data_IF_512800387408
#
_entry.id   IF_512800387408
#
_cell.length_a   1.000
_cell.length_b   1.000
_cell.length_c   1.000
_cell.angle_alpha   90.00
_cell.angle_beta   90.00
_cell.angle_gamma   90.00
#
_symmetry.space_group_name_H-M   'P 1'
#
loop_
_entity.id
_entity.type
_entity.pdbx_description
1 polymer ?
#
# COMPACT_ATOMS: atom_id res chain seq x y z
N UNK A 1 3.16 35.60 16.74
CA UNK A 1 2.43 34.42 17.33
C UNK A 1 2.38 34.47 18.95
N UNK A 2 3.84 34.54 19.07
CA UNK A 2 3.82 33.88 20.58
C UNK A 2 3.22 35.18 21.35
N UNK A 3 3.46 36.28 21.21
CA UNK A 3 2.94 37.59 22.31
C UNK A 3 0.91 37.18 22.36
N UNK A 4 0.34 36.45 21.64
CA UNK A 4 -1.23 35.70 21.98
C UNK A 4 -0.62 34.71 22.42
N UNK A 5 0.04 34.14 22.61
CA UNK A 5 0.07 33.07 23.78
C UNK A 5 0.01 33.23 25.51
N UNK A 6 0.97 33.94 25.81
CA UNK A 6 1.42 34.85 26.70
C UNK A 6 0.49 35.44 27.46
N UNK A 7 -0.30 36.59 26.77
CA UNK A 7 -1.35 37.42 27.08
C UNK A 7 -2.37 36.46 27.52
N UNK A 8 -2.87 35.58 27.13
CA UNK A 8 -3.81 34.43 27.42
C UNK A 8 -3.63 33.53 28.87
N UNK A 9 -2.69 33.54 29.16
CA UNK A 9 -1.87 32.79 30.10
C UNK A 9 -1.94 34.00 31.33
N UNK A 10 -1.16 34.85 30.82
CA UNK A 10 -1.16 35.90 31.68
C UNK A 10 -2.77 36.83 32.02
N UNK A 11 -3.61 36.72 31.24
CA UNK A 11 -4.74 37.15 31.64
C UNK A 11 -5.63 36.12 32.52
N UNK A 12 -5.51 35.12 32.86
CA UNK A 12 -5.26 33.57 32.58
C UNK A 12 -7.13 32.96 32.00
N UNK A 13 -7.19 33.47 30.64
CA UNK A 13 -7.90 32.56 29.69
C UNK A 13 -7.54 31.35 29.19
N UNK A 14 -5.87 31.06 29.61
CA UNK A 14 -5.54 29.76 29.34
C UNK A 14 -4.83 29.47 31.10
N UNK A 15 -4.95 28.48 31.62
CA UNK A 15 -4.25 28.26 32.62
C UNK A 15 -3.06 27.37 32.31
N UNK A 16 -1.58 28.17 33.11
CA UNK A 16 -0.60 27.84 32.97
C UNK A 16 -0.03 26.50 32.99
N UNK A 17 -0.63 25.73 33.63
CA UNK A 17 -0.60 23.90 33.84
C UNK A 17 -1.06 23.36 32.62
N UNK A 18 -2.12 24.26 31.91
CA UNK A 18 -1.93 23.22 30.41
C UNK A 18 -1.08 24.02 29.31
N UNK A 19 -0.17 25.31 29.94
CA UNK A 19 1.12 24.98 28.67
C UNK A 19 2.48 23.86 29.69
N UNK A 20 2.49 24.04 30.95
CA UNK A 20 3.13 22.82 31.50
C UNK A 20 2.78 21.28 30.97
N UNK A 21 1.78 20.99 30.64
CA UNK A 21 1.36 19.98 29.97
C UNK A 21 2.44 19.72 28.30
N UNK A 22 1.75 20.88 28.16
CA UNK A 22 1.86 20.79 26.70
C UNK A 22 3.75 20.81 26.77
N UNK A 23 4.50 21.75 27.46
CA UNK A 23 5.77 21.65 27.37
C UNK A 23 6.35 20.22 27.76
N UNK A 24 5.61 19.79 28.80
CA UNK A 24 6.20 18.35 29.05
C UNK A 24 5.99 17.52 28.34
N UNK A 25 4.91 17.32 27.28
CA UNK A 25 4.73 16.24 26.10
C UNK A 25 5.83 16.36 25.00
N UNK A 26 6.21 17.62 24.83
CA UNK A 26 6.97 17.82 23.66
C UNK A 26 8.87 17.82 24.09
N UNK A 27 9.02 17.82 25.87
CA UNK A 27 10.51 17.76 26.26
C UNK A 27 10.62 16.21 26.68
N UNK A 28 9.57 15.25 26.79
CA UNK A 28 9.29 14.20 27.72
C UNK A 28 10.23 13.09 26.37
N UNK A 29 9.70 12.82 24.74
CA UNK A 29 10.78 12.44 23.91
C UNK A 29 12.24 12.70 23.95
N UNK A 30 12.75 14.08 24.35
CA UNK A 30 13.97 14.65 24.59
C UNK A 30 14.52 13.89 25.69
N UNK A 31 13.90 13.47 26.73
CA UNK A 31 14.64 12.89 28.41
C UNK A 31 14.52 11.41 27.39
N UNK A 32 13.31 11.08 27.01
CA UNK A 32 13.66 9.46 26.72
C UNK A 32 14.57 9.36 25.90
N UNK A 33 14.73 9.68 24.65
CA UNK A 33 15.80 9.26 23.83
C UNK A 33 17.45 9.90 24.21
N UNK A 34 17.47 10.27 25.50
CA UNK A 34 18.64 10.95 26.08
C UNK A 34 19.48 11.77 25.17
N UNK A 35 18.82 12.86 24.41
CA UNK A 35 19.24 13.91 24.16
C UNK A 35 19.87 15.13 25.19
N UNK A 36 18.92 15.27 26.29
CA UNK A 36 19.65 16.22 27.65
C UNK A 36 20.68 15.93 27.74
N UNK A 37 21.51 14.69 27.79
CA UNK A 37 23.06 14.59 28.21
C UNK A 37 24.27 15.01 27.21
N UNK A 38 23.62 14.76 25.45
CA UNK A 38 24.60 15.32 24.52
C UNK A 38 23.62 15.01 23.08
N UNK A 39 24.09 16.00 22.49
CA UNK A 39 23.07 16.06 20.81
C UNK A 39 23.87 15.43 19.98
N UNK A 40 22.91 14.55 19.31
CA UNK A 40 23.75 13.62 18.10
C UNK A 40 23.97 14.67 17.27
N UNK A 41 25.69 14.69 16.75
CA UNK A 41 26.36 15.63 16.05
C UNK A 41 25.65 15.32 14.33
N UNK A 42 25.26 16.64 14.03
CA UNK A 42 24.68 16.93 12.81
C UNK A 42 25.73 15.89 11.33
N UNK A 43 25.28 15.25 10.68
CA UNK A 43 26.10 14.72 9.61
C UNK A 43 24.91 14.92 8.38
N UNK A 44 25.35 15.96 7.81
CA UNK A 44 25.00 15.92 6.46
C UNK A 44 25.14 15.28 5.28
N UNK A 45 26.38 14.77 5.44
CA UNK A 45 27.13 13.99 4.53
C UNK A 45 27.04 12.63 4.90
N UNK A 46 26.23 12.01 5.23
CA UNK A 46 26.02 10.55 6.02
C UNK A 46 25.26 9.78 4.48
N UNK A 47 26.10 9.22 4.25
CA UNK A 47 25.45 7.99 3.16
C UNK A 47 24.32 6.91 3.85
N UNK A 48 23.19 7.55 3.39
CA UNK A 48 21.81 6.88 3.85
C UNK A 48 21.33 6.08 2.50
N UNK A 49 22.37 5.66 1.39
CA UNK A 49 22.11 4.72 0.32
C UNK A 49 22.83 3.45 0.82
N UNK A 50 24.20 3.57 1.09
CA UNK A 50 24.83 2.14 1.23
C UNK A 50 24.52 0.83 0.58
N UNK A 51 23.68 -0.08 2.04
CA UNK A 51 23.03 -1.81 1.36
C UNK A 51 21.26 -1.42 1.27
N UNK A 52 20.68 -0.15 1.45
CA UNK A 52 19.33 0.30 1.58
C UNK A 52 18.73 -0.64 0.32
N UNK A 53 19.17 -0.70 -0.79
CA UNK A 53 18.67 -1.58 -2.35
C UNK A 53 18.67 -3.21 -1.83
N UNK A 54 19.12 -3.61 -0.65
CA UNK A 54 19.14 -4.66 -0.36
C UNK A 54 17.28 -5.07 0.28
N UNK A 55 17.14 -4.05 1.41
CA UNK A 55 16.14 -3.57 1.84
C UNK A 55 14.91 -3.07 1.42
N UNK A 56 15.68 -2.52 0.47
CA UNK A 56 13.92 -2.43 -0.45
C UNK A 56 13.94 -2.71 -2.03
N UNK A 57 14.66 -3.97 -2.36
CA UNK A 57 14.55 -5.10 -3.21
C UNK A 57 13.84 -6.23 -2.64
N UNK A 58 14.22 -6.43 -0.85
CA UNK A 58 13.37 -7.76 -0.37
C UNK A 58 11.93 -6.95 0.00
N UNK A 59 12.09 -5.62 0.21
CA UNK A 59 9.96 -5.17 0.49
C UNK A 59 9.17 -5.18 -0.56
N UNK A 60 10.08 -4.37 -2.28
CA UNK A 60 9.46 -4.99 -3.14
C UNK A 60 8.81 -5.92 -3.81
N UNK A 61 9.35 -7.22 -3.77
CA UNK A 61 9.37 -8.40 -3.53
C UNK A 61 8.34 -8.97 -2.95
N UNK A 62 8.10 -8.58 -1.74
CA UNK A 62 7.08 -9.28 -0.77
C UNK A 62 6.15 -8.66 -0.62
N UNK A 63 6.21 -7.18 -1.05
CA UNK A 63 4.92 -6.49 -1.17
C UNK A 63 4.28 -6.73 -2.28
N UNK A 64 4.95 -7.22 -3.36
CA UNK A 64 4.47 -7.66 -4.79
C UNK A 64 3.11 -9.11 -4.72
N UNK A 65 1.89 -8.71 -4.79
CA UNK A 65 0.98 -9.55 -4.95
C UNK A 65 0.38 -9.68 -6.37
N UNK A 66 0.73 -11.46 -6.17
CA UNK A 66 0.39 -12.08 -7.62
C UNK A 66 -1.53 -12.13 -7.88
N UNK A 67 -2.24 -11.61 -8.60
CA UNK A 67 -3.68 -11.79 -8.17
C UNK A 67 -4.16 -12.69 -9.60
N UNK A 68 -3.85 -12.85 -10.29
CA UNK A 68 -4.44 -13.85 -11.77
C UNK A 68 -3.04 -14.28 -12.01
N UNK A 69 -2.64 -15.76 -11.83
CA UNK A 69 -2.01 -16.34 -13.15
C UNK A 69 -2.93 -17.78 -13.84
N UNK A 70 -3.26 -17.79 -14.77
CA UNK A 70 -3.65 -18.26 -15.60
C UNK A 70 -2.36 -19.62 -16.43
N UNK A 71 -2.97 -20.64 -16.36
CA UNK A 71 -2.12 -21.81 -16.74
C UNK A 71 -0.79 -21.87 -16.24
N UNK A 72 -0.24 -21.03 -15.76
CA UNK A 72 1.06 -21.00 -14.75
C UNK A 72 2.03 -20.45 -15.85
N UNK A 73 1.73 -19.43 -16.63
CA UNK A 73 2.66 -18.43 -17.51
C UNK A 73 3.63 -18.11 -16.36
N UNK A 74 3.35 -17.17 -15.42
CA UNK A 74 4.47 -16.87 -14.76
C UNK A 74 4.58 -18.21 -13.49
N UNK A 75 5.97 -18.56 -12.97
CA UNK A 75 6.63 -17.89 -13.78
C UNK A 75 7.25 -17.95 -14.77
N UNK A 76 8.02 -16.90 -15.95
CA UNK A 76 8.76 -16.79 -17.29
C UNK A 76 10.08 -17.83 -17.56
N UNK A 77 10.04 -18.96 -18.10
CA UNK A 77 10.82 -19.44 -18.31
C UNK A 77 11.89 -18.94 -19.39
N UNK A 78 13.30 -18.99 -18.98
CA UNK A 78 14.51 -18.11 -19.14
C UNK A 78 15.09 -18.86 -20.03
N UNK A 79 14.84 -20.15 -20.45
CA UNK A 79 15.60 -21.12 -21.34
C UNK A 79 14.48 -20.92 -22.62
N UNK A 80 13.26 -20.61 -22.93
CA UNK A 80 12.69 -20.29 -23.34
C UNK A 80 12.59 -19.15 -24.18
N UNK A 81 12.82 -18.97 -25.80
CA UNK A 81 13.01 -17.79 -25.95
C UNK A 81 12.17 -16.86 -26.68
N UNK A 82 11.98 -15.86 -25.47
CA UNK A 82 10.67 -15.21 -25.30
C UNK A 82 10.73 -14.02 -25.54
N UNK A 83 9.94 -13.54 -26.43
CA UNK A 83 9.85 -11.86 -27.34
C UNK A 83 8.69 -11.31 -25.90
N UNK A 84 9.61 -10.41 -25.11
CA UNK A 84 8.66 -9.58 -24.00
C UNK A 84 8.96 -8.21 -25.11
N UNK A 85 7.67 -7.92 -24.82
CA UNK A 85 6.82 -6.67 -25.82
C UNK A 85 6.60 -5.89 -24.19
N UNK A 86 7.58 -4.59 -24.28
CA UNK A 86 6.99 -3.74 -22.70
C UNK A 86 6.24 -2.70 -23.29
N UNK A 87 4.55 -2.20 -22.80
CA UNK A 87 4.03 -1.62 -22.49
C UNK A 87 3.96 -0.57 -21.75
N UNK A 88 3.81 0.76 -21.73
CA UNK A 88 3.46 1.53 -20.75
C UNK A 88 4.44 2.53 -20.11
N UNK A 89 4.33 3.87 -19.45
CA UNK A 89 5.28 4.79 -19.47
C UNK A 89 6.02 4.26 -17.30
N UNK A 90 5.18 3.73 -16.81
CA UNK A 90 5.86 3.39 -15.61
C UNK A 90 7.08 2.37 -15.96
N UNK A 91 7.28 1.46 -16.92
CA UNK A 91 8.24 0.73 -17.34
C UNK A 91 9.53 1.21 -17.63
N UNK A 92 9.80 2.41 -17.73
CA UNK A 92 10.47 3.63 -17.93
C UNK A 92 10.91 4.14 -16.45
N UNK A 93 12.42 4.37 -16.37
CA UNK A 93 12.88 5.47 -15.18
C UNK A 93 11.96 7.03 -15.58
N UNK A 94 11.67 7.18 -14.52
CA UNK A 94 10.96 9.06 -14.59
C UNK A 94 12.28 9.41 -14.22
N UNK A 95 12.12 11.09 -14.85
CA UNK A 95 13.22 11.71 -14.85
C UNK A 95 12.81 12.53 -13.56
N UNK A 96 11.93 12.42 -12.74
CA UNK A 96 11.19 13.04 -11.46
C UNK A 96 11.04 12.09 -10.29
N UNK A 97 11.59 12.75 -9.26
CA UNK A 97 11.01 11.48 -8.35
C UNK A 97 10.07 11.37 -7.67
N UNK A 98 9.63 10.23 -7.02
CA UNK A 98 7.90 9.56 -7.32
C UNK A 98 7.50 10.14 -6.63
N UNK A 99 7.73 11.25 -5.30
CA UNK A 99 7.28 12.51 -4.75
C UNK A 99 6.91 13.80 -5.38
N UNK A 100 7.10 13.86 -6.86
CA UNK A 100 7.17 14.92 -7.68
C UNK A 100 6.01 14.07 -8.60
N UNK A 101 5.88 13.66 -8.39
CA UNK A 101 4.61 13.02 -9.58
C UNK A 101 3.62 12.87 -8.95
N UNK A 102 3.48 13.10 -7.55
CA UNK A 102 1.75 13.32 -6.70
C UNK A 102 1.21 14.71 -6.96
N UNK A 103 1.65 15.68 -7.45
CA UNK A 103 1.63 16.94 -7.80
C UNK A 103 0.65 17.41 -8.80
N UNK A 104 1.09 16.48 -10.27
CA UNK A 104 0.80 17.18 -11.40
C UNK A 104 1.12 16.13 -12.29
N UNK A 105 1.61 14.86 -12.16
CA UNK A 105 2.10 14.14 -13.25
C UNK A 105 0.95 12.59 -13.87
N UNK A 106 0.42 13.63 -14.98
CA UNK A 106 -0.22 12.46 -15.73
C UNK A 106 0.53 11.30 -16.03
N UNK A 107 0.89 10.34 -15.23
CA UNK A 107 1.88 9.36 -15.84
C UNK A 107 1.16 8.17 -16.26
N UNK A 108 1.18 8.12 -18.01
CA UNK A 108 0.52 6.64 -18.60
C UNK A 108 0.64 5.29 -17.88
N UNK A 109 -0.96 5.33 -17.54
CA UNK A 109 -0.21 3.91 -17.08
C UNK A 109 -0.18 3.08 -15.55
N UNK A 110 -0.11 4.21 -14.64
CA UNK A 110 0.03 3.96 -13.35
C UNK A 110 -0.64 5.07 -12.36
N UNK A 111 -1.18 4.42 -11.26
CA UNK A 111 -1.60 5.90 -10.51
C UNK A 111 -0.68 6.04 -9.38
N UNK A 112 -0.44 7.35 -9.62
CA UNK A 112 -0.04 7.95 -8.23
C UNK A 112 -0.90 9.31 -7.62
N UNK A 113 -0.63 9.74 -6.42
CA UNK A 113 -1.56 10.36 -5.63
C UNK A 113 -0.96 11.21 -4.75
N UNK A 114 -0.82 12.42 -4.58
CA UNK A 114 -0.47 13.59 -3.96
C UNK A 114 -2.21 13.40 -2.85
N UNK A 115 -1.05 14.02 -1.73
CA UNK A 115 -2.10 14.50 -0.67
C UNK A 115 -2.91 15.82 -1.03
N UNK A 116 -4.04 15.58 -0.37
CA UNK A 116 -5.11 16.85 -0.05
C UNK A 116 -6.77 17.17 -1.36
N UNK A 117 -6.71 16.30 -2.42
CA UNK A 117 -7.51 15.69 -3.26
C UNK A 117 -8.03 14.30 -2.74
N UNK A 118 -9.13 14.24 -3.23
CA UNK A 118 -9.47 12.42 -3.44
C UNK A 118 -10.05 12.45 -5.08
N UNK A 119 -9.58 10.95 -5.45
CA UNK A 119 -10.25 10.46 -6.89
C UNK A 119 -11.85 10.54 -6.65
N UNK A 120 -12.39 10.81 -8.46
CA UNK A 120 -13.41 11.43 -8.56
C UNK A 120 -13.96 9.93 -8.72
N UNK A 121 -13.08 8.62 -9.04
CA UNK A 121 -13.31 7.09 -9.66
C UNK A 121 -12.53 6.45 -9.20
N UNK A 122 -12.78 4.86 -9.48
CA UNK A 122 -11.39 4.13 -9.48
C UNK A 122 -11.35 3.22 -10.40
N UNK A 123 -11.20 3.96 -11.55
CA UNK A 123 -10.44 4.08 -12.86
C UNK A 123 -8.79 4.76 -12.54
N UNK A 124 -8.01 4.16 -13.70
CA UNK A 124 -6.54 4.48 -14.09
C UNK A 124 -6.75 5.77 -14.57
N UNK A 125 -5.44 6.61 -14.18
CA UNK A 125 -5.62 7.79 -15.10
C UNK A 125 -4.97 7.67 -16.53
N UNK A 126 -5.14 8.50 -17.57
CA UNK A 126 -4.27 8.78 -18.60
C UNK A 126 -4.60 7.43 -19.36
N UNK A 127 -5.63 6.72 -19.68
CA UNK A 127 -6.36 5.75 -20.03
C UNK A 127 -5.71 4.32 -20.05
N UNK A 128 -5.25 3.71 -18.87
CA UNK A 128 -4.31 2.94 -18.71
C UNK A 128 -5.43 1.40 -18.91
N UNK A 129 -6.72 1.47 -18.83
CA UNK A 129 -7.63 0.32 -19.02
C UNK A 129 -7.69 0.50 -20.55
N UNK A 130 -7.49 1.37 -21.41
CA UNK A 130 -7.64 1.08 -22.55
C UNK A 130 -6.11 0.76 -23.12
N UNK A 131 -5.49 0.74 -22.91
CA UNK A 131 -4.09 0.42 -23.35
C UNK A 131 -3.72 -1.30 -22.95
N UNK A 132 -4.38 -1.38 -21.59
CA UNK A 132 -4.34 -2.93 -21.35
C UNK A 132 -5.45 -3.95 -22.63
N UNK A 133 -6.30 -3.05 -22.47
CA UNK A 133 -7.77 -3.83 -23.68
C UNK A 133 -6.94 -3.46 -24.92
N UNK A 134 -6.33 -2.77 -25.42
CA UNK A 134 -5.28 -2.32 -27.12
C UNK A 134 -3.79 -3.64 -26.83
N UNK A 135 -3.43 -3.69 -26.07
CA UNK A 135 -2.77 -4.80 -26.04
C UNK A 135 -3.60 -6.29 -25.88
N UNK A 136 -3.84 -6.63 -25.39
CA UNK A 136 -4.98 -7.63 -25.15
C UNK A 136 -5.30 -8.24 -26.13
N UNK A 137 -5.77 -7.42 -27.35
CA UNK A 137 -6.71 -7.51 -28.40
C UNK A 137 -5.57 -7.45 -29.46
N UNK A 138 -4.29 -7.53 -29.47
CA UNK A 138 -3.19 -7.75 -30.33
C UNK A 138 -2.37 -9.05 -29.92
N UNK A 139 -2.24 -9.03 -28.67
CA UNK A 139 -1.10 -10.18 -28.14
C UNK A 139 -2.01 -11.29 -27.08
N UNK A 140 -1.37 -12.08 -27.26
CA UNK A 140 -2.65 -13.69 -26.68
C UNK A 140 -2.04 -13.72 -25.27
N UNK A 141 -1.42 -13.16 -25.00
CA UNK A 141 -0.21 -13.50 -23.49
C UNK A 141 0.19 -12.31 -23.00
N UNK A 142 -0.92 -11.56 -22.02
CA UNK A 142 -0.71 -10.07 -21.42
C UNK A 142 -0.71 -10.49 -20.31
N UNK A 143 0.20 -10.01 -19.67
CA UNK A 143 0.85 -10.05 -18.57
C UNK A 143 0.76 -8.51 -18.21
N UNK A 144 0.00 -8.03 -16.75
CA UNK A 144 -0.64 -6.80 -16.41
C UNK A 144 0.18 -6.63 -15.13
N UNK A 145 0.79 -5.22 -15.28
CA UNK A 145 1.10 -4.59 -13.81
C UNK A 145 0.56 -3.66 -13.60
N UNK A 146 -0.30 -3.66 -12.03
CA UNK A 146 -0.87 -2.71 -11.79
C UNK A 146 -0.18 -2.18 -10.63
N UNK A 147 0.56 -0.91 -10.95
CA UNK A 147 1.46 0.14 -9.83
C UNK A 147 0.27 1.26 -9.31
N UNK A 148 -0.25 0.93 -8.30
CA UNK A 148 -1.85 1.83 -7.87
C UNK A 148 -1.25 2.09 -6.28
N UNK A 149 -1.47 2.71 -6.00
CA UNK A 149 -1.46 3.54 -4.65
C UNK A 149 -2.65 3.13 -3.37
N UNK A 150 -3.53 2.69 -4.41
CA UNK A 150 -5.00 2.66 -3.51
C UNK A 150 -5.92 1.62 -5.05
N UNK A 151 -7.01 1.31 -4.16
CA UNK A 151 -8.18 0.28 -4.89
C UNK A 151 -8.41 0.98 -6.79
N UNK A 152 -8.39 -0.19 -7.50
CA UNK A 152 -9.24 0.16 -8.47
C UNK A 152 -10.08 -0.97 -9.14
N UNK A 153 -10.99 -0.38 -9.73
CA UNK A 153 -11.66 -0.94 -10.32
C UNK A 153 -11.21 -1.73 -11.73
N UNK A 154 -10.90 -3.09 -12.05
CA UNK A 154 -10.30 -3.70 -12.65
C UNK A 154 -10.90 -4.44 -13.33
N UNK A 155 -12.72 -4.46 -13.96
CA UNK A 155 -13.27 -5.03 -14.50
C UNK A 155 -13.75 -5.00 -15.73
N UNK A 156 -13.12 -3.88 -16.19
CA UNK A 156 -12.82 -3.59 -17.63
C UNK A 156 -12.06 -4.32 -18.43
N UNK A 157 -10.90 -5.02 -18.07
CA UNK A 157 -9.85 -5.32 -18.61
C UNK A 157 -9.53 -6.74 -18.00
N UNK A 158 -9.75 -6.86 -16.86
CA UNK A 158 -9.23 -8.24 -16.06
C UNK A 158 -9.86 -9.36 -16.97
N UNK A 159 -11.18 -9.60 -16.70
CA UNK A 159 -11.85 -10.92 -17.45
C UNK A 159 -11.43 -11.12 -18.88
N UNK A 160 -10.72 -9.70 -20.15
CA UNK A 160 -10.34 -10.07 -21.33
C UNK A 160 -9.49 -11.69 -20.91
N UNK A 161 -9.34 -12.75 -21.91
CA UNK A 161 -9.09 -13.70 -22.32
C UNK A 161 -7.59 -14.12 -22.43
N UNK A 162 -7.03 -12.66 -23.17
CA UNK A 162 -5.81 -12.85 -23.17
C UNK A 162 -4.85 -12.08 -22.14
N UNK A 163 -5.58 -11.47 -20.71
CA UNK A 163 -4.81 -10.99 -20.30
C UNK A 163 -4.71 -12.46 -19.04
N UNK A 164 -3.67 -13.02 -19.24
CA UNK A 164 -3.46 -14.43 -18.34
C UNK A 164 -2.52 -14.21 -17.18
N UNK A 165 -2.05 -12.90 -16.56
CA UNK A 165 -1.51 -12.47 -15.34
C UNK A 165 -1.70 -11.41 -15.19
N UNK A 166 -1.66 -11.05 -13.67
CA UNK A 166 -1.82 -9.68 -12.99
C UNK A 166 -1.57 -9.93 -11.95
N UNK A 167 -0.41 -8.70 -11.56
CA UNK A 167 0.36 -8.36 -10.66
C UNK A 167 0.27 -7.06 -9.88
N UNK A 168 -0.43 -6.75 -8.83
CA UNK A 168 -0.63 -5.84 -8.14
C UNK A 168 1.30 -5.31 -7.42
N UNK A 169 1.70 -4.44 -7.73
CA UNK A 169 3.25 -4.15 -7.51
C UNK A 169 3.12 -2.82 -6.85
N UNK A 170 1.84 -2.32 -6.24
CA UNK A 170 1.55 -0.91 -5.24
C UNK A 170 2.48 0.23 -5.99
N UNK A 171 3.16 0.88 -4.99
CA UNK A 171 4.02 2.05 -5.63
C UNK A 171 5.57 1.70 -5.86
N UNK A 172 5.95 1.94 -6.90
CA UNK A 172 7.42 1.22 -7.69
C UNK A 172 8.11 2.26 -6.58
N UNK A 173 9.29 1.72 -5.84
CA UNK A 173 10.56 2.18 -5.27
C UNK A 173 11.90 2.12 -5.98
N UNK A 174 12.58 2.71 -5.58
CA UNK A 174 13.79 2.88 -5.94
C UNK A 174 14.68 1.29 -6.89
N UNK A 175 13.74 -0.08 -5.79
CA UNK A 175 14.43 -1.33 -6.52
C UNK A 175 13.40 -2.18 -7.25
N UNK A 176 12.14 -1.20 -7.42
CA UNK A 176 11.10 -1.76 -8.78
C UNK A 176 11.46 -3.02 -9.38
N UNK A 177 12.31 -2.29 -10.26
CA UNK A 177 12.62 -3.27 -11.37
C UNK A 177 13.05 -4.65 -11.06
N UNK A 178 14.63 -4.48 -10.33
CA UNK A 178 14.88 -6.03 -9.89
C UNK A 178 14.19 -6.77 -9.57
N UNK A 179 13.12 -6.07 -7.98
CA UNK A 179 12.22 -6.80 -7.28
C UNK A 179 11.99 -7.54 -8.63
N UNK A 180 10.77 -6.87 -9.45
CA UNK A 180 9.79 -7.50 -9.93
C UNK A 180 10.53 -8.62 -11.20
N UNK A 181 11.86 -8.29 -11.44
CA UNK A 181 12.42 -9.49 -12.33
C UNK A 181 12.40 -10.27 -11.69
N UNK A 182 13.08 -10.45 -10.70
CA UNK A 182 12.97 -11.83 -9.30
C UNK A 182 11.67 -12.32 -9.63
N UNK A 183 10.81 -12.02 -9.75
CA UNK A 183 8.71 -12.56 -9.52
C UNK A 183 8.94 -13.08 -10.85
N UNK A 184 8.94 -12.27 -11.56
CA UNK A 184 9.08 -12.64 -12.91
C UNK A 184 9.61 -13.82 -14.18
N UNK A 185 10.42 -14.26 -13.05
CA UNK A 185 11.33 -15.00 -13.34
C UNK A 185 11.27 -16.38 -12.31
N UNK A 186 10.87 -15.98 -11.68
CA UNK A 186 10.59 -17.07 -9.95
C UNK A 186 12.15 -17.34 -9.36
N UNK A 187 12.89 -16.28 -9.69
CA UNK A 187 14.17 -16.33 -8.48
C UNK A 187 13.28 -15.65 -7.39
N UNK A 188 12.38 -14.84 -6.64
CA UNK A 188 11.16 -14.86 -5.98
C UNK A 188 10.27 -15.67 -5.95
N UNK A 189 9.49 -15.93 -5.07
CA UNK A 189 7.91 -16.53 -5.12
C UNK A 189 6.95 -15.59 -4.39
N UNK A 190 6.05 -14.71 -5.24
CA UNK A 190 5.39 -13.58 -4.72
C UNK A 190 4.58 -14.52 -3.48
N UNK A 191 4.53 -13.33 -2.31
CA UNK A 191 3.52 -13.87 -1.28
C UNK A 191 3.06 -12.89 -0.29
N UNK A 192 2.99 -11.63 -1.66
CA UNK A 192 2.15 -10.37 -1.00
C UNK A 192 0.84 -10.89 -1.14
N UNK A 193 -0.14 -9.95 -0.09
CA UNK A 193 -1.48 -10.04 0.13
C UNK A 193 -2.04 -8.92 0.02
N UNK A 194 -3.11 -8.65 -0.43
CA UNK A 194 -4.18 -7.50 -0.09
C UNK A 194 -4.59 -6.61 1.11
N UNK A 195 -4.00 -5.87 1.12
CA UNK A 195 -4.53 -5.14 2.71
C UNK A 195 -5.92 -3.96 2.41
N UNK A 196 -6.57 -4.15 1.66
CA UNK A 196 -7.57 -3.95 1.66
C UNK A 196 -8.66 -5.19 -0.04
N UNK A 197 -9.78 -4.56 -0.01
CA UNK A 197 -10.81 -5.61 -1.18
C UNK A 197 -10.85 -4.81 -2.36
N UNK A 198 -10.63 -5.53 -3.61
CA UNK A 198 -10.86 -4.63 -4.79
C UNK A 198 -12.42 -4.94 -5.17
N UNK A 199 -12.97 -4.23 -5.52
CA UNK A 199 -14.46 -4.38 -5.63
C UNK A 199 -15.05 -4.86 -7.22
N UNK A 200 -15.96 -5.04 -7.26
CA UNK A 200 -16.41 -5.39 -8.93
C UNK A 200 -17.22 -4.17 -9.22
N UNK A 201 -17.93 -3.56 -8.53
CA UNK A 201 -18.89 -2.53 -8.70
C UNK A 201 -17.70 -1.00 -7.63
N UNK A 202 -17.89 0.30 -8.03
CA UNK A 202 -17.78 1.37 -6.88
C UNK A 202 -18.49 1.53 -6.00
N UNK A 203 -19.60 1.50 -6.10
CA UNK A 203 -20.79 1.31 -5.15
C UNK A 203 -20.93 0.22 -4.14
N UNK A 204 -19.84 -1.14 -4.57
CA UNK A 204 -19.96 -1.79 -3.59
C UNK A 204 -19.65 -1.44 -2.22
N UNK A 205 -18.46 -0.30 -1.97
CA UNK A 205 -18.42 0.30 -0.95
C UNK A 205 -19.21 0.85 0.14
N UNK A 206 -20.18 1.34 -0.24
CA UNK A 206 -21.32 1.58 0.49
C UNK A 206 -21.39 2.96 1.15
N UNK A 207 -20.68 3.85 0.18
CA UNK A 207 -20.04 5.19 0.71
C UNK A 207 -19.78 6.20 -0.52
N UNK A 208 -20.19 7.24 -0.18
CA UNK A 208 -20.37 8.03 -1.39
C UNK A 208 -19.42 9.43 -1.35
N UNK A 209 -18.84 9.93 -2.11
CA UNK A 209 -17.72 11.20 -1.99
C UNK A 209 -18.84 12.16 -1.83
N UNK A 210 -18.87 12.44 -0.50
CA UNK A 210 -18.93 13.85 0.18
C UNK A 210 -18.20 15.28 0.09
N UNK A 211 -18.41 16.20 -1.09
CA UNK A 211 -17.98 17.76 -0.88
C UNK A 211 -18.33 18.87 -0.38
N UNK A 212 -19.27 18.61 0.69
CA UNK A 212 -19.31 19.45 1.52
C UNK A 212 -19.17 19.49 3.00
N UNK A 213 -17.52 18.50 2.74
CA UNK A 213 -17.33 18.52 4.00
C UNK A 213 -17.72 17.83 5.66
N UNK A 214 -19.30 18.05 5.34
CA UNK A 214 -19.75 16.45 6.16
C UNK A 214 -19.79 15.39 5.87
N UNK A 215 -19.53 14.05 6.82
CA UNK A 215 -18.72 13.26 6.33
C UNK A 215 -20.03 11.98 7.80
N UNK A 216 -20.88 11.33 7.45
CA UNK A 216 -21.41 10.68 9.00
C UNK A 216 -21.12 9.48 8.54
N UNK A 217 -20.44 8.57 9.46
CA UNK A 217 -19.94 7.61 9.43
C UNK A 217 -20.89 6.41 9.89
N UNK A 218 -21.55 6.57 9.64
CA UNK A 218 -23.28 5.36 9.61
C UNK A 218 -22.52 4.07 9.88
N UNK A 219 -21.74 3.41 8.94
CA UNK A 219 -21.40 2.06 8.81
C UNK A 219 -20.29 1.95 9.82
N UNK A 220 -19.75 2.55 10.80
CA UNK A 220 -19.19 2.40 11.89
C UNK A 220 -17.75 1.24 11.78
N UNK A 221 -18.06 0.41 12.78
CA UNK A 221 -16.66 -0.28 12.16
C UNK A 221 -16.45 -1.41 11.31
N UNK A 222 -17.77 -1.63 9.92
CA UNK A 222 -17.93 -2.05 9.11
C UNK A 222 -17.19 -1.50 8.04
N UNK A 223 -15.68 -1.42 7.87
CA UNK A 223 -15.07 -0.68 6.78
C UNK A 223 -14.95 -1.84 6.15
N UNK A 224 -14.07 -1.92 4.96
CA UNK A 224 -13.75 -2.92 3.81
C UNK A 224 -14.35 -3.66 3.78
N UNK A 225 -13.23 -4.89 3.80
CA UNK A 225 -13.63 -6.36 3.73
C UNK A 225 -15.03 -6.73 4.83
N UNK A 226 -15.29 -6.02 6.20
CA UNK A 226 -15.82 -6.13 6.91
C UNK A 226 -17.18 -5.48 6.92
N UNK A 227 -17.39 -4.39 5.62
CA UNK A 227 -18.73 -4.43 4.73
C UNK A 227 -18.94 -5.05 4.34
N UNK A 228 -17.72 -5.86 3.21
CA UNK A 228 -18.38 -6.59 2.11
C UNK A 228 -18.95 -7.98 2.84
N UNK A 229 -18.27 -8.69 4.05
CA UNK A 229 -18.58 -9.68 4.60
C UNK A 229 -20.38 -9.43 5.62
N UNK A 230 -20.79 -7.95 5.80
CA UNK A 230 -22.03 -7.63 6.48
C UNK A 230 -23.27 -7.71 5.12
N UNK A 231 -22.55 -7.48 4.27
CA UNK A 231 -23.61 -6.63 2.92
C UNK A 231 -23.67 -8.20 2.15
N UNK A 232 -22.53 -9.29 2.50
CA UNK A 232 -22.63 -9.94 1.58
C UNK A 232 -22.38 -10.42 0.21
N UNK A 233 -21.33 -9.13 -0.42
CA UNK A 233 -21.14 -8.71 -1.38
C UNK A 233 -19.67 -9.74 -1.98
N UNK A 234 -19.28 -10.34 -3.14
CA UNK A 234 -18.57 -10.75 -3.24
C UNK A 234 -17.79 -9.54 -3.83
N UNK A 235 -16.51 -9.35 -3.53
CA UNK A 235 -15.17 -8.50 -4.43
C UNK A 235 -14.86 -9.21 -5.62
N UNK A 236 -13.91 -8.92 -6.42
CA UNK A 236 -12.95 -9.00 -7.95
C UNK A 236 -12.12 -10.15 -6.47
N UNK A 237 -11.29 -9.19 -5.90
CA UNK A 237 -10.42 -10.01 -4.95
C UNK A 237 -10.53 -9.80 -3.54
N UNK A 238 -10.26 -10.25 -2.50
CA UNK A 238 -11.16 -10.27 -0.83
C UNK A 238 -9.96 -9.76 -0.24
N UNK A 239 -10.14 -9.01 0.79
CA UNK A 239 -8.90 -8.33 1.52
C UNK A 239 -8.05 -9.79 2.26
N UNK A 240 -6.50 -9.85 1.69
CA UNK A 240 -5.93 -10.97 2.33
C UNK A 240 -5.69 -11.58 1.14
N UNK A 241 -6.22 -11.48 -0.39
CA UNK A 241 -6.12 -12.45 -1.59
C UNK A 241 -4.69 -12.12 -2.06
N UNK A 242 -4.04 -13.04 -2.19
CA UNK A 242 -2.78 -12.93 -3.58
C UNK A 242 -2.40 -14.28 -3.23
N UNK A 243 -2.06 -14.90 -4.69
CA UNK A 243 -1.49 -16.01 -5.14
C UNK A 243 -0.08 -16.42 -5.06
N UNK A 244 0.49 -17.66 -5.15
CA UNK A 244 1.64 -18.38 -4.94
C UNK A 244 2.38 -18.85 -6.44
N UNK A 245 3.34 -19.26 -6.60
CA UNK A 245 4.20 -20.16 -7.46
C UNK A 245 3.48 -21.46 -6.85
N UNK A 246 3.31 -21.47 -5.54
CA UNK A 246 3.29 -22.88 -5.00
C UNK A 246 1.82 -22.93 -4.19
N UNK A 247 1.67 -24.39 -3.92
CA UNK A 247 0.56 -24.61 -3.12
C UNK A 247 0.98 -25.01 -1.93
N UNK A 248 -0.25 -24.52 -1.10
CA UNK A 248 -0.20 -24.67 0.73
C UNK A 248 -1.35 -25.63 0.70
N UNK A 249 -1.47 -26.26 2.13
CA UNK A 249 -2.71 -26.99 2.81
C UNK A 249 -2.22 -26.45 3.87
N UNK A 250 -3.58 -25.72 4.57
CA UNK A 250 -3.71 -25.84 6.43
C UNK A 250 -4.12 -27.08 6.62
N UNK A 251 -3.29 -28.06 7.87
CA UNK A 251 -3.88 -28.76 8.56
C UNK A 251 -4.72 -28.21 9.61
N UNK A 252 -5.05 -29.27 10.91
CA UNK A 252 -5.57 -29.70 11.96
C UNK A 252 -5.42 -28.02 12.83
N UNK A 253 -6.16 -27.34 12.84
CA UNK A 253 -6.23 -26.20 13.88
C UNK A 253 -6.29 -26.31 15.23
N UNK A 254 -5.04 -26.24 15.99
CA UNK A 254 -5.38 -26.38 17.26
C UNK A 254 -5.38 -25.13 18.25
N UNK A 255 -6.17 -25.16 19.13
CA UNK A 255 -6.84 -23.71 19.83
C UNK A 255 -6.40 -24.28 21.36
N UNK A 256 -5.60 -23.65 21.85
CA UNK A 256 -5.76 -23.60 23.53
C UNK A 256 -5.97 -22.37 24.28
N UNK A 257 -6.91 -22.21 24.98
CA UNK A 257 -6.42 -20.51 26.00
C UNK A 257 -5.16 -20.49 26.64
N UNK A 258 -4.99 -19.27 26.69
CA UNK A 258 -3.88 -18.86 27.32
C UNK A 258 -4.19 -18.74 28.63
N UNK A 259 -3.20 -19.88 29.52
CA UNK A 259 -2.98 -19.16 30.76
C UNK A 259 -2.79 -17.67 31.30
N UNK A 260 -3.84 -17.12 31.67
CA UNK A 260 -3.44 -15.75 32.45
C UNK A 260 -2.48 -15.36 33.50
N UNK A 261 -2.33 -15.99 34.35
CA UNK A 261 -1.04 -16.92 35.48
C UNK A 261 0.13 -16.64 35.16
N UNK A 262 0.53 -16.52 33.85
CA UNK A 262 2.04 -16.47 32.95
C UNK A 262 1.97 -14.83 33.21
N UNK A 263 2.89 -14.24 34.14
CA UNK A 263 3.19 -12.48 33.89
C UNK A 263 3.89 -12.44 32.50
N UNK A 264 4.51 -13.32 31.69
CA UNK A 264 4.98 -13.15 30.17
C UNK A 264 4.05 -13.44 29.57
N UNK A 265 2.37 -13.53 29.58
CA UNK A 265 1.72 -13.53 28.60
C UNK A 265 1.62 -12.42 27.95
N UNK A 266 1.45 -12.29 26.22
CA UNK A 266 0.91 -11.09 25.81
C UNK A 266 -0.17 -10.67 26.48
N UNK A 267 -0.96 -11.27 27.36
CA UNK A 267 -2.40 -10.63 27.30
C UNK A 267 -1.96 -10.19 28.61
N UNK A 268 -1.08 -10.31 29.99
CA UNK A 268 -0.93 -9.70 30.70
C UNK A 268 -0.20 -8.23 30.66
N UNK A 269 0.91 -8.46 30.00
CA UNK A 269 1.47 -6.86 29.22
C UNK A 269 0.36 -6.04 28.82
N UNK A 270 -1.09 -6.07 28.09
CA UNK A 270 -2.26 -5.77 27.61
C UNK A 270 -2.75 -4.79 28.45
N UNK A 271 -2.84 -5.74 29.83
CA UNK A 271 -3.59 -5.04 30.81
C UNK A 271 -2.87 -3.89 32.06
N UNK A 272 -1.81 -3.25 31.52
CA UNK A 272 -0.57 -2.85 31.96
C UNK A 272 -0.87 -0.95 31.60
N UNK A 273 -1.49 -1.21 30.53
CA UNK A 273 -2.00 0.25 30.08
C UNK A 273 -2.85 1.11 30.11
#
# INVERSE_FOLDING_TARGET
MSDTLVAFVQNGSIPESRIDDMATRIIAPYYLIGQYQDYPTVDLDRDTMENNYIINREAGRAGTILLKNVNNILPLNSSVNTNIYIYGQAASQTNYGLEQISWNANCGGALYQGGGIDRTDLYTFDNGEQLVLTVAQNCRQTIVLVNSVSQLNLERWVGHPNVVDVLWTGMPDSEYGPALVDILFGDYNPGGKLVFSLAKNDSDFGTDISLIGDSNYTEGAFLDYRHFDKCNITPRYYFGYGLSYTKFSFDKLEISQANDDDKNSPASLCKQR
#
